data_IF_678372847090
#
_entry.id   IF_678372847090
#
_cell.length_a   1.000
_cell.length_b   1.000
_cell.length_c   1.000
_cell.angle_alpha   90.00
_cell.angle_beta   90.00
_cell.angle_gamma   90.00
#
_symmetry.space_group_name_H-M   'P 1'
#
loop_
_entity.id
_entity.type
_entity.pdbx_description
1 polymer ?
#
# COMPACT_ATOMS: atom_id res chain seq x y z
N UNK A 1 16.83 1.57 -19.06
CA UNK A 1 15.79 0.72 -18.29
C UNK A 1 16.51 0.20 -17.06
N UNK A 2 16.01 0.79 -16.38
CA UNK A 2 16.22 -0.06 -15.23
C UNK A 2 16.74 -1.14 -14.74
N UNK A 3 17.28 -1.81 -13.22
CA UNK A 3 17.60 -3.13 -13.05
C UNK A 3 16.56 -3.66 -12.01
N UNK A 4 16.08 -4.43 -11.81
CA UNK A 4 15.15 -5.23 -11.56
C UNK A 4 15.73 -5.95 -10.10
N UNK A 5 15.69 -6.03 -9.09
CA UNK A 5 15.66 -6.75 -7.83
C UNK A 5 14.80 -7.26 -7.17
N UNK A 6 14.87 -8.48 -6.64
CA UNK A 6 14.07 -9.25 -5.63
C UNK A 6 14.31 -9.89 -4.61
N UNK A 7 13.91 -9.64 -3.61
CA UNK A 7 14.02 -10.31 -2.33
C UNK A 7 12.84 -11.02 -1.72
N UNK A 8 13.37 -11.67 -0.71
CA UNK A 8 11.86 -12.69 -0.42
C UNK A 8 13.11 -12.67 1.49
N UNK A 9 11.90 -11.85 1.71
CA UNK A 9 12.51 -11.93 3.52
C UNK A 9 11.88 -13.35 4.49
N UNK A 10 12.88 -13.54 5.52
CA UNK A 10 11.78 -14.80 6.44
C UNK A 10 11.01 -15.05 6.32
N UNK A 11 9.71 -14.12 7.10
CA UNK A 11 8.75 -14.03 6.91
C UNK A 11 7.62 -14.02 5.79
N UNK A 12 8.45 -14.23 4.62
CA UNK A 12 7.58 -14.55 3.43
C UNK A 12 6.89 -13.26 2.51
N UNK A 13 7.55 -12.04 2.85
CA UNK A 13 7.43 -10.79 2.48
C UNK A 13 8.14 -10.77 0.79
N UNK A 14 7.81 -10.53 0.16
CA UNK A 14 8.86 -10.55 -1.31
C UNK A 14 8.94 -8.64 -1.31
N UNK A 15 10.14 -8.56 -1.64
CA UNK A 15 10.71 -6.64 -1.98
C UNK A 15 11.03 -6.77 -3.76
N UNK A 16 10.61 -6.01 -4.39
CA UNK A 16 10.84 -6.37 -5.95
C UNK A 16 10.87 -4.40 -5.87
N UNK A 17 12.06 -4.08 -6.41
CA UNK A 17 12.86 -2.81 -6.51
C UNK A 17 13.17 -2.98 -7.77
N UNK A 18 13.13 -1.82 -8.77
CA UNK A 18 13.30 -1.25 -10.20
C UNK A 18 14.04 -0.17 -10.21
N UNK A 19 15.35 0.12 -9.85
CA UNK A 19 15.81 1.34 -9.88
C UNK A 19 15.96 1.87 -11.86
N UNK A 20 15.55 3.18 -11.55
CA UNK A 20 15.82 4.05 -12.65
C UNK A 20 16.42 5.60 -12.61
N UNK A 21 17.77 5.11 -12.83
CA UNK A 21 18.68 6.29 -12.78
C UNK A 21 18.25 7.40 -13.13
N UNK A 22 18.02 7.79 -13.96
CA UNK A 22 17.32 9.26 -14.59
C UNK A 22 16.06 9.94 -13.83
N UNK A 23 15.42 8.99 -12.90
CA UNK A 23 14.32 9.38 -12.75
C UNK A 23 14.25 9.78 -10.98
N UNK A 24 14.24 10.83 -10.22
CA UNK A 24 14.22 11.90 -9.04
C UNK A 24 12.87 11.19 -8.37
N UNK A 25 12.03 10.93 -8.64
CA UNK A 25 11.04 10.09 -7.99
C UNK A 25 11.07 8.91 -7.39
N UNK A 26 10.16 8.46 -6.91
CA UNK A 26 10.07 7.02 -5.77
C UNK A 26 8.72 7.33 -6.17
N UNK A 27 8.18 5.60 -6.88
CA UNK A 27 6.78 5.22 -6.74
C UNK A 27 7.01 3.94 -5.76
N UNK A 28 6.36 3.87 -4.75
CA UNK A 28 6.20 2.59 -4.17
C UNK A 28 4.84 1.97 -3.64
N UNK A 29 4.59 0.99 -3.81
CA UNK A 29 3.63 0.21 -3.51
C UNK A 29 3.83 -1.14 -2.29
N UNK A 30 1.98 -1.50 -1.48
CA UNK A 30 2.47 -2.81 -0.88
C UNK A 30 1.17 -3.24 -1.16
N UNK A 31 1.11 -4.58 -1.67
CA UNK A 31 0.29 -5.72 -1.98
C UNK A 31 -0.14 -6.63 -1.46
N UNK A 32 -1.43 -6.80 -1.04
CA UNK A 32 -1.61 -7.76 -0.10
C UNK A 32 -2.28 -8.85 -1.01
N UNK A 33 -2.33 -10.00 -0.55
CA UNK A 33 -2.75 -10.95 -1.14
C UNK A 33 -4.35 -11.33 -0.67
N UNK A 34 -5.32 -10.76 -0.43
CA UNK A 34 -6.24 -10.58 0.38
C UNK A 34 -7.33 -9.78 -0.50
N UNK A 35 -8.58 -9.74 -0.69
CA UNK A 35 -9.43 -8.49 -1.81
C UNK A 35 -10.56 -9.66 -1.77
N UNK A 36 -11.83 -8.62 -1.90
CA UNK A 36 -12.92 -9.62 -1.84
C UNK A 36 -14.03 -10.60 -2.13
N UNK A 37 -12.71 -11.50 -2.64
CA UNK A 37 -12.78 -13.07 -2.95
C UNK A 37 -12.48 -13.56 -1.83
N UNK A 38 -11.57 -13.31 -0.95
CA UNK A 38 -11.54 -13.89 0.60
C UNK A 38 -12.43 -13.69 1.32
N UNK A 39 -13.28 -13.01 1.64
CA UNK A 39 -14.69 -12.47 2.11
C UNK A 39 -15.53 -13.55 2.33
N UNK A 40 -15.66 -13.80 3.34
CA UNK A 40 -17.30 -14.72 3.55
C UNK A 40 -18.78 -13.78 3.58
N UNK A 41 -19.45 -14.35 3.38
CA UNK A 41 -20.78 -13.48 3.47
C UNK A 41 -20.72 -12.75 4.43
N UNK A 42 -20.27 -13.01 5.75
CA UNK A 42 -20.77 -12.18 7.04
C UNK A 42 -19.13 -11.02 6.94
N UNK A 43 -18.51 -11.29 6.10
CA UNK A 43 -17.42 -10.36 6.02
C UNK A 43 -17.65 -9.55 5.07
N UNK A 44 -18.73 -9.53 3.71
CA UNK A 44 -18.28 -8.79 2.81
C UNK A 44 -18.28 -7.22 2.78
N UNK A 45 -17.15 -6.72 2.33
CA UNK A 45 -17.14 -5.09 2.25
C UNK A 45 -15.99 -5.13 2.94
N UNK A 46 -15.21 -5.92 3.54
CA UNK A 46 -14.17 -5.98 4.92
C UNK A 46 -13.00 -5.11 4.12
N UNK A 47 -12.42 -5.71 3.48
CA UNK A 47 -11.26 -5.10 2.58
C UNK A 47 -11.17 -4.22 1.92
N UNK A 48 -12.34 -3.58 1.27
CA UNK A 48 -13.01 -1.88 1.09
C UNK A 48 -12.73 -1.35 2.23
N UNK A 49 -13.68 -1.70 3.04
CA UNK A 49 -13.42 -0.92 4.70
C UNK A 49 -12.10 -0.50 5.19
N UNK A 50 -11.32 -1.61 5.02
CA UNK A 50 -9.95 -1.46 5.56
C UNK A 50 -9.15 -0.70 4.88
N UNK A 51 -9.04 -0.41 3.51
CA UNK A 51 -8.51 0.40 2.37
C UNK A 51 -9.32 1.93 2.70
N UNK A 52 -10.72 2.43 3.11
CA UNK A 52 -10.72 3.71 3.58
C UNK A 52 -10.16 3.56 4.66
N UNK A 53 -10.21 3.04 5.80
CA UNK A 53 -9.52 3.14 7.19
C UNK A 53 -8.12 3.11 7.24
N UNK A 54 -7.24 2.85 6.37
CA UNK A 54 -5.82 3.14 6.65
C UNK A 54 -5.71 4.76 6.75
N UNK A 55 -6.78 5.45 5.84
CA UNK A 55 -5.54 6.49 5.84
C UNK A 55 -6.64 7.96 7.06
N UNK A 56 -7.32 6.96 7.69
CA UNK A 56 -8.18 7.86 9.05
C UNK A 56 -7.60 7.96 10.05
N UNK A 57 -6.29 7.92 10.37
CA UNK A 57 -5.49 7.85 11.63
C UNK A 57 -5.37 6.17 12.41
N UNK A 58 -4.16 6.49 13.28
CA UNK A 58 -3.77 5.45 14.25
C UNK A 58 -3.76 6.17 15.13
N UNK A 59 -3.18 5.59 16.36
CA UNK A 59 -2.92 6.17 17.63
C UNK A 59 -1.97 7.11 17.88
N UNK A 60 -0.68 7.29 16.70
CA UNK A 60 0.40 8.18 17.13
C UNK A 60 0.48 9.30 15.64
N UNK A 61 -0.83 9.12 14.53
CA UNK A 61 -1.33 10.00 13.93
C UNK A 61 -2.76 10.12 13.57
N UNK A 62 -3.19 11.34 13.86
CA UNK A 62 -4.33 11.20 13.16
C UNK A 62 -4.09 11.45 11.92
N UNK A 63 -5.87 11.43 10.99
CA UNK A 63 -5.80 11.56 9.40
C UNK A 63 -5.16 12.92 9.20
N UNK A 64 -5.34 14.07 10.04
CA UNK A 64 -4.84 15.00 9.43
C UNK A 64 -3.37 14.93 9.13
N UNK A 65 -2.80 14.57 10.45
CA UNK A 65 -1.15 14.15 10.69
C UNK A 65 -0.50 13.30 9.38
N UNK A 66 -1.13 12.40 8.77
CA UNK A 66 -1.43 11.16 7.54
C UNK A 66 -0.99 12.41 6.39
N UNK A 67 -2.25 12.90 5.78
CA UNK A 67 -2.49 13.77 4.97
C UNK A 67 -1.12 15.22 5.24
N UNK A 68 -0.92 15.50 6.45
CA UNK A 68 0.16 16.77 6.16
C UNK A 68 1.49 16.22 6.17
N UNK A 69 2.24 14.67 6.55
CA UNK A 69 3.46 14.27 6.53
C UNK A 69 3.39 13.47 4.83
N UNK A 70 2.39 13.34 4.10
CA UNK A 70 2.44 13.54 2.78
C UNK A 70 3.16 14.44 1.82
N UNK A 71 2.08 15.82 2.50
CA UNK A 71 2.26 17.03 1.88
C UNK A 71 3.71 17.52 1.78
N UNK A 72 4.31 17.22 2.98
CA UNK A 72 5.79 17.78 3.35
C UNK A 72 6.58 16.71 2.35
N UNK A 73 6.85 15.84 2.34
CA UNK A 73 7.44 15.23 0.83
C UNK A 73 7.17 15.22 -0.66
N UNK A 74 6.33 16.30 -0.81
CA UNK A 74 5.63 16.04 -1.94
C UNK A 74 4.60 15.09 -2.63
N UNK A 75 4.71 13.86 -1.77
CA UNK A 75 3.72 12.89 -2.19
C UNK A 75 2.77 12.70 -2.00
N UNK A 76 1.86 11.66 -3.16
CA UNK A 76 0.65 10.97 -2.81
C UNK A 76 0.54 9.76 -3.02
N UNK A 77 -0.44 9.63 -2.10
CA UNK A 77 -1.08 8.30 -1.93
C UNK A 77 -2.30 8.23 -2.30
N UNK A 78 -2.23 6.74 -2.33
CA UNK A 78 -3.95 6.25 -2.62
C UNK A 78 -3.83 4.45 -2.45
N UNK A 79 -4.98 3.80 -2.71
CA UNK A 79 -5.33 2.71 -2.37
C UNK A 79 -6.70 1.72 -3.46
N UNK A 80 -6.54 1.03 -3.32
CA UNK A 80 -7.19 0.09 -4.26
C UNK A 80 -7.33 -1.37 -3.58
N UNK A 81 -8.69 -1.99 -3.58
CA UNK A 81 -8.86 -3.01 -3.70
C UNK A 81 -9.89 -3.60 -4.79
N UNK A 82 -9.09 -5.08 -5.07
CA UNK A 82 -9.73 -5.79 -5.93
C UNK A 82 -9.88 -7.13 -5.40
N UNK A 83 -11.06 -8.06 -6.17
CA UNK A 83 -11.10 -9.58 -5.93
C UNK A 83 -10.05 -10.01 -5.25
N UNK A 84 -8.68 -10.03 -5.60
CA UNK A 84 -7.65 -11.19 -5.24
C UNK A 84 -6.69 -10.36 -3.99
N UNK A 85 -6.80 -8.75 -4.39
CA UNK A 85 -5.53 -8.09 -3.68
C UNK A 85 -5.80 -6.74 -3.46
N UNK A 86 -5.65 -6.54 -1.93
CA UNK A 86 -5.03 -4.82 -1.75
C UNK A 86 -4.15 -4.03 -1.77
#
# INVERSE_FOLDING_TARGET
MGEVAKTTLDNGIRIVSNKIPYVRSVSMGVWVSAGARDETPAENGLSHFIEHMIFKGTQKRSSYMIAKEFDAIGGQSNAFTTMETT
#
